data_IF_167282168863
#
_entry.id   IF_167282168863
#
_cell.length_a   1.000
_cell.length_b   1.000
_cell.length_c   1.000
_cell.angle_alpha   90.00
_cell.angle_beta   90.00
_cell.angle_gamma   90.00
#
_symmetry.space_group_name_H-M   'P 1'
#
loop_
_entity.id
_entity.type
_entity.pdbx_description
1 polymer ?
#
# COMPACT_ATOMS: atom_id res chain seq x y z
N UNK A 1 2.74 19.81 16.56
CA UNK A 1 3.41 19.42 15.03
C UNK A 1 4.32 19.78 14.49
N UNK A 2 5.16 18.96 14.00
CA UNK A 2 6.45 19.10 13.29
C UNK A 2 6.55 20.14 12.44
N UNK A 3 5.64 20.10 11.84
CA UNK A 3 5.78 21.59 10.47
C UNK A 3 6.27 22.99 11.17
N UNK A 4 5.49 23.32 12.60
CA UNK A 4 5.63 24.34 13.40
C UNK A 4 6.87 24.60 13.77
N UNK A 5 7.25 24.15 14.26
CA UNK A 5 8.75 23.69 14.27
C UNK A 5 9.74 24.45 13.21
N UNK A 6 9.50 24.12 11.94
CA UNK A 6 10.46 24.17 10.68
C UNK A 6 11.11 22.96 10.61
N UNK A 7 11.45 21.53 10.73
CA UNK A 7 11.64 20.60 10.59
C UNK A 7 11.70 20.49 8.82
N UNK A 8 12.75 20.15 8.17
CA UNK A 8 12.67 20.29 7.15
C UNK A 8 12.76 18.45 7.15
N UNK A 9 12.92 18.01 6.10
CA UNK A 9 12.81 16.46 5.25
C UNK A 9 14.65 15.82 5.79
N UNK A 10 14.16 14.71 6.78
CA UNK A 10 15.27 14.35 7.39
C UNK A 10 14.89 12.93 9.01
N UNK A 11 16.06 12.71 9.24
CA UNK A 11 15.80 12.08 10.08
C UNK A 11 16.04 12.86 11.67
N UNK A 12 15.17 12.51 12.59
CA UNK A 12 15.27 13.18 13.91
C UNK A 12 15.44 12.46 15.28
N UNK A 13 16.28 12.56 15.91
CA UNK A 13 16.07 11.81 17.31
C UNK A 13 14.96 12.49 18.41
N UNK A 14 13.77 11.13 18.64
CA UNK A 14 13.16 11.76 19.50
C UNK A 14 13.44 11.11 20.87
N UNK A 15 13.18 12.29 21.80
CA UNK A 15 13.84 11.81 23.20
C UNK A 15 12.44 12.02 24.01
N UNK A 16 12.24 10.58 24.82
CA UNK A 16 11.23 10.67 25.64
C UNK A 16 11.71 10.56 27.12
N UNK A 17 11.70 11.36 27.72
CA UNK A 17 11.99 11.03 29.42
C UNK A 17 11.10 11.14 30.34
N UNK A 18 10.81 9.91 30.81
CA UNK A 18 9.32 9.80 32.16
C UNK A 18 10.18 9.73 33.53
N UNK A 19 9.95 10.55 34.59
CA UNK A 19 9.88 10.47 35.56
C UNK A 19 9.12 9.39 36.69
N UNK A 20 9.69 8.31 36.89
CA UNK A 20 8.47 7.75 37.80
C UNK A 20 8.67 8.01 39.31
N UNK A 21 7.80 6.86 39.77
CA UNK A 21 7.06 7.34 41.29
C UNK A 21 8.30 7.47 41.89
N UNK A 22 9.50 6.72 42.37
CA UNK A 22 10.62 7.09 43.14
C UNK A 22 11.17 8.27 42.71
N UNK A 23 11.17 9.00 42.04
CA UNK A 23 11.57 10.12 41.41
C UNK A 23 13.18 9.88 40.39
N UNK A 24 13.21 8.18 40.19
CA UNK A 24 14.12 8.06 39.06
C UNK A 24 13.93 8.51 37.58
N UNK A 25 14.77 9.39 37.07
CA UNK A 25 14.24 9.65 35.45
C UNK A 25 14.74 8.47 34.63
N UNK A 26 13.67 8.22 33.94
CA UNK A 26 14.09 7.34 32.85
C UNK A 26 13.79 7.30 31.23
N UNK A 27 15.10 7.92 30.23
CA UNK A 27 15.04 8.55 29.36
C UNK A 27 15.16 7.36 28.16
N UNK A 28 14.10 7.57 26.91
CA UNK A 28 14.18 6.10 25.84
C UNK A 28 14.61 7.49 24.84
N UNK A 29 15.14 7.03 23.58
CA UNK A 29 15.51 7.85 22.31
C UNK A 29 14.92 6.96 21.46
N UNK A 30 14.05 7.24 20.02
CA UNK A 30 14.17 6.49 19.14
C UNK A 30 14.29 7.37 17.89
N UNK A 31 15.06 6.98 17.23
CA UNK A 31 14.65 7.68 15.57
C UNK A 31 13.70 7.38 14.98
N UNK A 32 13.34 8.88 14.14
CA UNK A 32 12.19 9.41 13.67
C UNK A 32 12.44 9.78 12.00
N UNK A 33 11.86 9.58 11.09
CA UNK A 33 12.16 9.96 9.29
C UNK A 33 10.65 11.39 9.73
N UNK A 34 10.91 12.04 9.50
CA UNK A 34 9.90 13.57 9.25
C UNK A 34 10.37 13.67 7.47
N UNK A 35 9.12 13.96 6.94
CA UNK A 35 8.95 14.10 5.57
C UNK A 35 7.57 15.12 5.65
N UNK A 36 7.92 17.05 4.99
CA UNK A 36 6.34 17.59 5.16
C UNK A 36 5.62 17.07 4.00
N UNK A 37 6.34 15.91 3.20
CA UNK A 37 4.75 15.62 2.07
C UNK A 37 4.16 14.48 2.88
N UNK A 38 4.08 14.18 4.60
CA UNK A 38 3.29 12.97 5.03
C UNK A 38 2.40 13.25 5.19
N UNK A 39 1.07 12.28 5.14
CA UNK A 39 -0.10 12.32 5.31
C UNK A 39 -0.54 11.19 6.17
N UNK A 40 -1.10 12.46 6.77
CA UNK A 40 -1.90 10.88 8.54
C UNK A 40 -2.90 10.08 8.16
N UNK A 41 -3.52 10.42 6.55
CA UNK A 41 -4.34 8.99 6.52
C UNK A 41 -4.08 8.63 4.25
N UNK A 42 -4.33 7.66 4.40
CA UNK A 42 -4.51 6.66 3.13
C UNK A 42 -5.74 6.31 2.78
N UNK A 43 -6.34 7.36 1.77
CA UNK A 43 -7.70 6.93 1.41
C UNK A 43 -8.54 7.08 1.98
N UNK A 44 -8.46 7.87 2.96
CA UNK A 44 -9.19 8.58 4.24
C UNK A 44 -9.94 7.58 5.14
N UNK A 45 -8.60 6.06 5.09
CA UNK A 45 -8.42 5.80 6.59
C UNK A 45 -6.85 5.99 7.47
N UNK A 46 -7.09 5.99 8.85
CA UNK A 46 -5.81 6.57 9.39
C UNK A 46 -4.42 6.17 9.17
N UNK A 47 -3.66 5.97 8.35
CA UNK A 47 -2.44 5.81 8.28
C UNK A 47 -1.57 5.14 9.10
N UNK A 48 -1.69 5.33 10.35
CA UNK A 48 -0.83 4.57 11.53
C UNK A 48 -1.77 3.56 12.35
N UNK A 49 -3.11 3.40 11.66
CA UNK A 49 -3.82 2.35 12.04
C UNK A 49 -3.10 1.53 11.11
N UNK A 50 -3.37 1.59 9.53
CA UNK A 50 -3.22 0.97 8.54
C UNK A 50 -1.49 0.18 8.94
N UNK A 51 -1.06 1.05 8.87
CA UNK A 51 0.50 0.51 8.90
C UNK A 51 0.82 -0.29 10.50
N UNK A 52 0.22 0.24 11.28
CA UNK A 52 0.26 -0.65 13.10
C UNK A 52 -0.79 -2.04 12.39
N UNK A 53 -1.79 -2.21 11.74
CA UNK A 53 -2.63 -3.19 11.65
C UNK A 53 -1.40 -4.22 10.43
N UNK A 54 -1.20 -4.05 9.70
CA UNK A 54 -0.01 -4.72 8.54
C UNK A 54 1.57 -5.00 9.27
N UNK A 55 1.61 -4.64 10.17
CA UNK A 55 3.03 -4.62 10.97
C UNK A 55 2.37 -5.98 12.01
N UNK A 56 1.34 -6.13 12.72
CA UNK A 56 1.14 -7.03 13.25
C UNK A 56 0.40 -8.25 12.76
N UNK A 57 0.70 -8.27 11.07
CA UNK A 57 0.05 -9.13 10.77
C UNK A 57 1.19 -9.75 9.72
N UNK A 58 2.59 -9.01 9.92
CA UNK A 58 3.52 -8.91 9.03
C UNK A 58 4.11 -10.57 8.29
N UNK A 59 3.94 -11.31 9.33
CA UNK A 59 4.16 -13.19 9.78
C UNK A 59 3.17 -13.67 9.75
N UNK A 60 1.77 -13.53 9.70
CA UNK A 60 0.47 -14.25 9.39
C UNK A 60 0.26 -14.58 7.93
N UNK A 61 1.38 -15.41 7.56
CA UNK A 61 1.55 -15.41 5.69
C UNK A 61 -0.05 -16.12 5.66
N UNK A 62 -0.57 -17.23 6.47
CA UNK A 62 -2.07 -17.39 5.72
C UNK A 62 -3.09 -16.44 5.32
N UNK A 63 -3.27 -15.61 6.54
CA UNK A 63 -4.17 -14.69 6.73
C UNK A 63 -3.99 -13.85 5.39
N UNK A 64 -2.95 -12.84 4.99
CA UNK A 64 -2.15 -12.68 3.96
C UNK A 64 -2.23 -13.23 2.64
N UNK A 65 -2.41 -14.72 3.10
CA UNK A 65 -2.05 -15.31 1.84
C UNK A 65 -0.55 -15.59 0.95
N UNK A 66 -0.23 -16.86 1.78
CA UNK A 66 1.15 -16.82 1.58
C UNK A 66 1.50 -17.40 -0.15
N UNK A 67 0.49 -18.38 -0.17
CA UNK A 67 0.33 -19.33 -1.52
C UNK A 67 -0.52 -18.70 -2.23
N UNK A 68 -0.11 -17.92 -4.02
CA UNK A 68 -0.51 -17.61 -5.09
C UNK A 68 -0.26 -18.80 -5.97
N UNK A 69 -0.70 -19.58 -6.28
CA UNK A 69 -0.14 -20.22 -7.66
C UNK A 69 -0.65 -20.21 -8.86
N UNK A 70 -0.33 -19.15 -9.64
CA UNK A 70 -1.26 -18.43 -10.60
C UNK A 70 -2.17 -19.05 -10.99
N UNK A 71 -3.37 -17.89 -11.89
CA UNK A 71 -4.45 -18.25 -11.91
C UNK A 71 -5.06 -16.83 -10.87
N UNK A 72 -6.58 -16.09 -11.74
CA UNK A 72 -6.90 -15.03 -11.46
C UNK A 72 -7.94 -15.48 -10.50
N UNK A 73 -7.66 -15.05 -9.14
CA UNK A 73 -9.08 -15.63 -8.51
C UNK A 73 -9.66 -14.47 -8.33
N UNK A 74 -11.11 -14.48 -8.59
CA UNK A 74 -11.99 -12.76 -8.48
C UNK A 74 -12.25 -12.69 -6.82
N UNK A 75 -13.07 -14.18 -6.47
CA UNK A 75 -13.20 -14.55 -4.71
C UNK A 75 -11.90 -13.64 -4.22
N UNK A 76 -10.33 -13.75 -4.28
CA UNK A 76 -9.63 -13.00 -3.36
C UNK A 76 -9.52 -11.80 -3.50
N UNK A 77 -10.16 -10.87 -4.58
CA UNK A 77 -10.06 -9.45 -4.87
C UNK A 77 -11.17 -8.83 -3.70
N UNK A 78 -12.22 -9.50 -3.34
CA UNK A 78 -13.33 -9.35 -2.61
C UNK A 78 -13.18 -9.65 -1.04
N UNK A 79 -13.08 -10.83 -1.05
CA UNK A 79 -12.28 -11.49 0.21
C UNK A 79 -10.99 -11.54 0.72
N UNK A 80 -10.90 -10.48 1.76
CA UNK A 80 -9.33 -10.34 2.28
C UNK A 80 -9.20 -11.91 2.78
N UNK A 81 -9.27 -12.54 3.55
CA UNK A 81 -8.96 -13.81 4.00
C UNK A 81 -8.62 -15.11 3.21
N UNK A 82 -8.15 -14.45 1.91
CA UNK A 82 -8.37 -15.47 0.73
C UNK A 82 -9.16 -16.55 1.09
N UNK A 83 -9.95 -16.55 -0.39
CA UNK A 83 -11.31 -17.55 -0.85
C UNK A 83 -10.10 -18.81 -0.90
N UNK A 84 -10.66 -19.63 -0.72
CA UNK A 84 -10.05 -20.95 -1.51
C UNK A 84 -10.47 -21.26 -2.82
N UNK A 85 -9.10 -21.30 -3.59
CA UNK A 85 -8.88 -21.24 -4.54
C UNK A 85 -9.35 -22.37 -5.88
N UNK A 86 -9.63 -22.43 -6.82
CA UNK A 86 -9.87 -23.70 -7.64
C UNK A 86 -9.17 -24.62 -7.69
N UNK A 87 -7.70 -24.43 -7.40
CA UNK A 87 -6.31 -25.56 -7.10
C UNK A 87 -6.50 -25.52 -5.87
N UNK A 88 -7.01 -25.34 -4.93
CA UNK A 88 -7.59 -25.96 -3.33
C UNK A 88 -6.32 -25.16 -2.54
N UNK A 89 -5.94 -24.05 -3.15
CA UNK A 89 -4.67 -22.98 -1.76
C UNK A 89 -5.73 -21.87 -1.56
N UNK A 90 -5.70 -21.47 -0.10
CA UNK A 90 -5.76 -20.26 0.41
C UNK A 90 -4.78 -19.37 -0.59
N UNK A 91 -5.18 -17.69 -0.77
CA UNK A 91 -4.23 -16.87 -0.93
C UNK A 91 -5.54 -15.76 -1.54
N UNK A 92 -4.63 -14.73 -1.97
CA UNK A 92 -5.07 -13.15 -2.29
C UNK A 92 -4.40 -12.87 -3.40
N UNK A 93 -4.88 -11.65 -4.41
CA UNK A 93 -3.71 -11.27 -5.39
C UNK A 93 -3.73 -10.21 -4.62
N UNK A 94 -2.84 -8.98 -5.39
CA UNK A 94 -2.25 -8.35 -4.95
C UNK A 94 -3.50 -7.21 -4.48
N UNK A 95 -4.24 -7.05 -5.75
CA UNK A 95 -6.04 -6.08 -4.99
C UNK A 95 -6.33 -6.72 -3.73
N UNK A 96 -6.82 -7.81 -3.55
CA UNK A 96 -7.03 -8.56 -2.43
C UNK A 96 -6.53 -8.39 -1.02
N UNK A 97 -4.70 -8.53 -1.05
CA UNK A 97 -3.87 -7.94 -0.23
C UNK A 97 -4.38 -6.32 0.79
N UNK A 98 -4.20 -5.72 -0.32
CA UNK A 98 -4.75 -4.30 0.13
C UNK A 98 -5.63 -4.21 0.56
N UNK A 99 -7.06 -4.51 -0.20
CA UNK A 99 -7.97 -4.72 0.43
C UNK A 99 -8.50 -5.36 1.83
N UNK A 100 -8.17 -6.33 1.72
CA UNK A 100 -7.80 -6.37 3.43
C UNK A 100 -7.33 -5.77 4.50
N UNK A 101 -6.12 -5.61 4.15
CA UNK A 101 -5.35 -4.37 4.93
C UNK A 101 -6.72 -2.99 5.31
N UNK A 102 -7.13 -2.47 3.77
CA UNK A 102 -7.63 -0.95 4.24
C UNK A 102 -8.86 -1.49 5.13
N UNK A 103 -9.97 -2.75 4.69
CA UNK A 103 -11.12 -2.99 5.11
C UNK A 103 -11.04 -3.31 6.64
N UNK A 104 -9.59 -3.82 7.43
CA UNK A 104 -9.51 -4.26 8.44
C UNK A 104 -9.67 -3.02 9.68
N UNK A 105 -9.01 -1.73 8.54
CA UNK A 105 -8.73 -0.56 9.46
C UNK A 105 -9.86 0.63 8.98
N UNK A 106 -11.31 -0.10 8.76
CA UNK A 106 -12.34 0.71 8.76
C UNK A 106 -12.51 1.26 6.93
N UNK A 107 -11.40 0.71 6.35
CA UNK A 107 -12.26 1.02 4.64
C UNK A 107 -13.12 0.96 4.05
N UNK A 108 -13.93 1.28 3.22
CA UNK A 108 -14.91 0.71 2.41
C UNK A 108 -14.48 0.14 1.15
N UNK A 109 -14.36 -1.10 1.09
CA UNK A 109 -13.82 -1.78 -0.04
C UNK A 109 -15.06 -1.97 -1.31
N UNK A 110 -16.41 -1.88 -0.63
CA UNK A 110 -17.78 -1.68 -1.25
C UNK A 110 -17.57 -1.04 -2.66
N UNK A 111 -17.28 0.13 -1.69
CA UNK A 111 -17.46 1.27 -2.52
C UNK A 111 -16.14 1.15 -4.07
N UNK A 112 -15.12 0.89 -3.36
CA UNK A 112 -13.89 0.39 -4.81
C UNK A 112 -14.32 -0.20 -5.34
N UNK A 113 -14.94 -1.86 -5.15
CA UNK A 113 -15.57 -2.46 -6.06
C UNK A 113 -16.41 -2.39 -6.57
N UNK A 114 -17.29 -1.21 -6.47
CA UNK A 114 -18.14 -0.51 -7.54
C UNK A 114 -17.57 0.66 -8.27
N UNK A 115 -16.77 1.07 -8.28
CA UNK A 115 -16.03 1.77 -9.06
C UNK A 115 -15.74 1.41 -10.05
N UNK A 116 -16.33 2.30 -11.28
CA UNK A 116 -16.02 1.66 -12.74
C UNK A 116 -15.51 2.53 -13.29
N UNK A 117 -15.37 3.92 -12.84
CA UNK A 117 -14.84 5.40 -13.35
C UNK A 117 -12.59 5.07 -13.66
N UNK A 118 -12.31 5.07 -14.73
CA UNK A 118 -11.14 5.75 -14.94
C UNK A 118 -10.25 4.29 -15.34
N UNK A 119 -11.71 3.15 -15.30
CA UNK A 119 -10.78 1.64 -15.39
C UNK A 119 -10.95 1.36 -17.34
N UNK A 120 -9.88 1.15 -17.97
CA UNK A 120 -9.69 0.69 -19.50
C UNK A 120 -11.02 -0.96 -19.23
N UNK A 121 -10.66 -1.35 -17.82
CA UNK A 121 -11.51 -2.64 -18.28
C UNK A 121 -12.54 -3.11 -17.60
N UNK A 122 -13.86 -1.81 -17.51
CA UNK A 122 -15.13 -1.45 -17.29
C UNK A 122 -15.93 -2.36 -17.17
N UNK A 123 -16.09 -2.93 -18.44
CA UNK A 123 -16.73 -4.51 -18.30
C UNK A 123 -15.76 -6.04 -19.23
N UNK A 124 -14.51 -5.94 -18.49
CA UNK A 124 -13.41 -7.12 -18.62
C UNK A 124 -13.65 -7.79 -17.34
N UNK A 125 -12.66 -8.80 -17.44
CA UNK A 125 -12.90 -9.85 -15.91
C UNK A 125 -12.68 -9.23 -14.69
N UNK A 126 -13.13 -8.05 -14.05
CA UNK A 126 -13.38 -7.25 -12.72
C UNK A 126 -14.51 -6.26 -13.33
N UNK A 127 -15.56 -6.55 -14.60
CA UNK A 127 -17.00 -5.90 -14.46
C UNK A 127 -17.43 -6.89 -13.26
N UNK A 128 -18.53 -6.67 -12.77
CA UNK A 128 -19.48 -6.64 -12.30
C UNK A 128 -19.00 -7.08 -10.54
N UNK A 129 -18.38 -5.77 -9.65
CA UNK A 129 -18.14 -6.09 -8.55
C UNK A 129 -16.91 -6.28 -8.00
N UNK A 130 -15.99 -6.59 -8.93
CA UNK A 130 -14.69 -7.21 -8.51
C UNK A 130 -13.22 -5.55 -8.25
N UNK A 131 -12.84 -6.07 -7.34
CA UNK A 131 -11.66 -5.01 -7.04
C UNK A 131 -10.35 -5.52 -7.83
N UNK A 132 -10.17 -5.03 -8.74
CA UNK A 132 -8.73 -4.73 -9.63
C UNK A 132 -8.18 -3.45 -9.14
N UNK A 133 -6.96 -3.41 -9.21
CA UNK A 133 -5.99 -2.43 -9.07
C UNK A 133 -6.41 -1.15 -9.86
N UNK A 134 -6.93 -0.57 -10.90
CA UNK A 134 -7.85 0.40 -11.81
C UNK A 134 -8.97 0.81 -11.40
N UNK A 135 -9.47 0.23 -9.98
CA UNK A 135 -10.32 0.37 -9.42
C UNK A 135 -10.14 1.63 -8.07
N UNK A 136 -8.86 1.00 -7.47
CA UNK A 136 -8.29 1.92 -6.76
C UNK A 136 -8.18 3.19 -6.83
N UNK A 137 -7.37 2.95 -8.32
CA UNK A 137 -7.16 4.14 -8.63
C UNK A 137 -8.37 5.44 -9.13
N UNK A 138 -8.80 5.05 -9.74
CA UNK A 138 -10.39 5.26 -9.86
C UNK A 138 -11.17 6.03 -8.35
N UNK A 139 -11.20 5.17 -7.67
CA UNK A 139 -11.79 6.12 -6.43
C UNK A 139 -11.18 6.64 -5.27
N UNK A 140 -9.80 6.38 -6.00
CA UNK A 140 -8.54 7.70 -5.05
C UNK A 140 -8.86 9.03 -5.79
N UNK A 141 -9.41 9.13 -7.17
CA UNK A 141 -9.81 10.67 -8.01
C UNK A 141 -10.88 10.93 -7.25
N UNK A 142 -12.01 10.51 -7.10
CA UNK A 142 -13.00 10.54 -7.35
C UNK A 142 -13.08 11.08 -5.57
N UNK A 143 -12.49 10.36 -4.88
CA UNK A 143 -12.26 11.38 -3.29
C UNK A 143 -11.24 12.11 -2.99
N UNK A 144 -10.95 12.36 -4.54
CA UNK A 144 -10.34 13.97 -4.35
C UNK A 144 -8.82 13.26 -3.76
N UNK A 145 -8.64 12.61 -3.30
CA UNK A 145 -7.01 12.15 -2.79
C UNK A 145 -5.84 12.89 -3.10
N UNK A 146 -4.85 12.92 -2.37
CA UNK A 146 -2.92 13.19 -3.13
C UNK A 146 -2.88 12.19 -3.71
N UNK A 147 -2.37 12.39 -5.10
CA UNK A 147 -1.79 11.48 -5.70
C UNK A 147 -0.79 11.82 -6.35
N UNK A 148 0.02 11.26 -6.95
CA UNK A 148 1.66 11.90 -7.16
C UNK A 148 2.08 10.56 -8.36
N UNK A 149 2.13 10.80 -9.93
CA UNK A 149 2.15 10.03 -11.05
C UNK A 149 3.68 10.47 -11.15
N UNK A 150 4.53 9.34 -11.20
CA UNK A 150 5.91 8.98 -11.51
C UNK A 150 6.38 8.38 -12.79
N UNK A 151 7.50 8.80 -13.54
CA UNK A 151 7.40 7.94 -15.03
C UNK A 151 8.32 6.14 -14.06
N UNK A 152 9.07 6.42 -13.37
CA UNK A 152 9.88 5.40 -12.98
C UNK A 152 9.37 5.39 -11.40
N UNK A 153 10.04 3.81 -10.61
CA UNK A 153 9.85 3.91 -9.42
C UNK A 153 11.15 4.57 -8.77
N UNK A 154 12.02 5.04 -9.69
CA UNK A 154 13.32 5.68 -9.13
C UNK A 154 13.02 7.32 -8.91
N UNK A 155 11.87 7.56 -10.31
CA UNK A 155 12.02 9.06 -9.80
C UNK A 155 10.39 8.99 -8.55
N UNK A 156 9.50 7.97 -7.97
CA UNK A 156 8.78 8.00 -7.25
C UNK A 156 9.92 8.40 -5.97
N UNK A 157 11.00 7.70 -5.91
CA UNK A 157 11.98 7.33 -4.38
C UNK A 157 12.65 8.75 -4.46
N UNK A 158 13.73 9.02 -5.60
CA UNK A 158 13.83 10.94 -5.80
C UNK A 158 13.04 11.82 -5.58
N UNK A 159 11.86 11.71 -5.41
CA UNK A 159 10.77 12.96 -4.96
C UNK A 159 10.54 12.83 -3.78
N UNK A 160 11.14 12.34 -2.68
CA UNK A 160 10.97 12.28 -1.26
C UNK A 160 9.08 12.00 -0.71
N UNK A 161 8.12 12.01 -2.35
CA UNK A 161 6.69 11.97 -1.14
C UNK A 161 6.72 10.63 -1.16
N UNK A 162 6.95 9.63 -1.13
CA UNK A 162 7.05 8.25 -0.66
C UNK A 162 6.36 8.34 1.32
N UNK A 163 5.93 7.32 1.48
CA UNK A 163 5.59 7.41 3.17
C UNK A 163 4.95 6.03 3.40
N UNK A 164 5.52 5.11 4.25
CA UNK A 164 5.08 4.36 4.45
C UNK A 164 3.44 4.19 4.45
N UNK A 165 3.02 3.02 4.35
CA UNK A 165 1.71 2.77 3.70
C UNK A 165 0.94 3.75 2.93
N UNK A 166 1.38 3.98 1.80
CA UNK A 166 1.17 4.52 0.65
C UNK A 166 0.85 3.53 -0.31
N UNK A 167 -0.20 3.99 -0.90
CA UNK A 167 -0.36 2.71 -1.77
C UNK A 167 0.31 3.37 -3.28
N UNK A 168 1.03 1.88 -3.93
CA UNK A 168 2.05 2.26 -5.02
C UNK A 168 0.80 1.38 -6.21
N UNK A 169 0.50 1.71 -7.23
CA UNK A 169 -0.16 1.65 -8.25
C UNK A 169 0.51 1.51 -9.03
N UNK A 170 1.39 0.47 -10.15
CA UNK A 170 1.90 0.35 -11.38
C UNK A 170 0.68 0.36 -12.25
N UNK A 171 0.84 1.83 -12.76
CA UNK A 171 -0.09 1.84 -14.14
C UNK A 171 0.42 1.52 -15.50
N UNK A 172 -0.63 0.61 -16.23
CA UNK A 172 -0.38 -0.16 -17.63
C UNK A 172 -1.12 0.59 -18.63
N UNK A 173 -1.34 0.74 -19.74
CA UNK A 173 -2.47 1.30 -20.55
C UNK A 173 -3.17 0.33 -20.87
N UNK A 174 -3.51 -0.95 -20.11
CA UNK A 174 -4.82 -1.49 -19.89
C UNK A 174 -4.92 -3.01 -21.03
N UNK A 175 -3.24 -2.79 -21.81
CA UNK A 175 -3.15 -4.07 -22.65
C UNK A 175 -2.30 -5.52 -21.27
N UNK A 176 -1.42 -4.91 -20.58
CA UNK A 176 -1.55 -5.89 -19.59
C UNK A 176 -2.06 -5.73 -18.30
N UNK A 177 -1.73 -6.69 -17.27
CA UNK A 177 -2.27 -6.55 -15.76
C UNK A 177 -1.12 -5.65 -15.26
N UNK A 178 -2.38 -5.08 -14.46
CA UNK A 178 -1.42 -3.77 -13.24
C UNK A 178 -1.49 -4.35 -11.98
N UNK A 179 -0.44 -3.39 -11.31
CA UNK A 179 -0.16 -4.42 -9.81
C UNK A 179 -0.46 -3.15 -8.79
N UNK A 180 -0.57 -3.29 -7.73
CA UNK A 180 -0.53 -2.80 -6.29
C UNK A 180 -0.46 -3.42 -5.18
N UNK A 181 0.14 -2.43 -4.43
CA UNK A 181 1.17 -2.41 -2.82
C UNK A 181 1.40 -1.67 -1.91
N UNK A 182 1.48 -2.00 -1.26
CA UNK A 182 2.21 -0.74 0.06
C UNK A 182 3.27 -0.18 -0.30
N UNK A 183 3.85 0.96 0.04
CA UNK A 183 5.44 1.45 0.06
C UNK A 183 5.35 0.92 1.79
N UNK A 184 6.38 0.44 1.65
CA UNK A 184 6.87 0.21 3.04
C UNK A 184 8.09 -0.02 3.59
N UNK A 185 8.61 1.36 3.12
CA UNK A 185 10.51 1.75 3.08
C UNK A 185 10.16 2.54 4.76
N UNK A 186 11.38 2.62 5.14
CA UNK A 186 11.39 3.84 6.82
C UNK A 186 11.69 4.39 6.26
N UNK A 187 12.06 5.20 5.20
CA UNK A 187 11.98 6.54 4.82
C UNK A 187 11.74 6.53 2.62
N UNK A 188 11.64 7.91 2.36
CA UNK A 188 11.18 8.08 0.94
C UNK A 188 11.67 7.56 0.02
N UNK A 189 12.97 7.10 0.30
CA UNK A 189 13.92 6.98 -0.93
C UNK A 189 14.33 5.28 -0.26
N UNK A 190 13.72 4.20 0.70
CA UNK A 190 14.08 2.85 0.76
C UNK A 190 13.57 2.61 -0.50
N UNK A 191 14.16 1.97 -1.37
CA UNK A 191 13.11 1.34 -2.34
C UNK A 191 12.79 -0.34 -1.29
N UNK A 192 11.40 -0.22 -1.54
CA UNK A 192 10.96 -1.56 -0.26
C UNK A 192 9.19 -1.48 -0.46
N UNK A 193 8.72 -2.35 -0.84
CA UNK A 193 7.36 -2.21 -0.81
C UNK A 193 6.76 -3.68 -0.47
N UNK A 194 5.51 -3.53 0.17
CA UNK A 194 5.07 -4.41 0.60
C UNK A 194 3.51 -5.21 -0.19
N UNK A 195 3.81 -6.46 -1.33
CA UNK A 195 2.18 -6.54 -1.91
C UNK A 195 2.59 -8.11 -2.03
N UNK A 196 1.67 -8.32 -2.41
CA UNK A 196 1.34 -9.64 -3.08
C UNK A 196 1.20 -10.36 -4.41
N UNK A 197 2.75 -11.54 -4.40
CA UNK A 197 2.53 -11.03 -5.80
C UNK A 197 2.94 -13.08 -5.76
N UNK A 198 3.51 -13.84 -7.30
CA UNK A 198 3.90 -15.38 -6.93
C UNK A 198 5.36 -15.15 -6.74
N UNK A 199 5.90 -15.91 -5.53
CA UNK A 199 4.83 -16.92 -4.81
C UNK A 199 3.79 -16.52 -3.69
N UNK A 200 3.72 -15.42 -3.66
CA UNK A 200 2.83 -14.75 -2.09
C UNK A 200 3.23 -13.92 -1.45
N UNK A 201 3.10 -13.56 -0.94
CA UNK A 201 3.23 -12.12 0.35
C UNK A 201 4.84 -12.06 0.34
N UNK A 202 5.42 -10.57 0.48
CA UNK A 202 6.74 -10.38 -0.12
C UNK A 202 6.79 -8.88 0.29
N UNK A 203 7.68 -8.91 1.26
CA UNK A 203 8.52 -7.46 1.64
C UNK A 203 9.74 -7.32 0.74
N UNK A 204 9.81 -6.45 -0.28
CA UNK A 204 10.83 -6.66 -0.91
C UNK A 204 11.29 -5.33 -1.81
N UNK A 205 11.93 -5.27 -2.36
CA UNK A 205 12.15 -3.78 -3.97
C UNK A 205 11.22 -3.88 -4.24
N UNK A 206 11.07 -2.20 -4.55
CA UNK A 206 9.54 -2.05 -5.65
C UNK A 206 10.13 -2.86 -6.98
N UNK A 207 8.79 -3.05 -7.86
CA UNK A 207 9.05 -3.89 -9.25
C UNK A 207 9.69 -2.67 -10.14
N UNK A 208 10.46 -3.48 -10.62
CA UNK A 208 11.54 -2.82 -11.14
C UNK A 208 10.97 -2.77 -13.33
N UNK A 209 10.44 -1.60 -13.56
CA UNK A 209 9.95 -1.28 -14.71
C UNK A 209 11.03 -2.54 -15.55
N UNK A 210 12.24 -3.43 -15.71
CA UNK A 210 13.08 -3.05 -16.38
C UNK A 210 12.77 -4.92 -16.83
N UNK A 211 11.87 -5.10 -15.60
CA UNK A 211 11.71 -6.65 -15.88
C UNK A 211 10.89 -7.49 -16.28
N UNK A 212 9.33 -7.09 -16.62
CA UNK A 212 8.11 -7.33 -16.90
C UNK A 212 7.69 -6.92 -17.80
N UNK A 213 7.72 -5.67 -18.53
CA UNK A 213 6.92 -4.40 -19.34
C UNK A 213 5.84 -4.30 -18.50
N UNK A 214 5.38 -4.39 -17.28
CA UNK A 214 4.38 -4.20 -16.74
C UNK A 214 4.19 -2.49 -16.15
N UNK A 215 5.23 -1.78 -16.34
CA UNK A 215 5.54 -0.11 -16.33
C UNK A 215 6.09 0.05 -17.49
N UNK A 216 5.34 0.09 -18.17
CA UNK A 216 5.55 0.85 -19.76
C UNK A 216 4.78 2.28 -19.12
N UNK A 217 4.21 2.97 -18.24
CA UNK A 217 3.46 4.15 -18.40
C UNK A 217 3.81 4.85 -17.20
N UNK A 218 3.85 4.48 -15.91
CA UNK A 218 4.07 5.31 -14.96
C UNK A 218 3.82 4.23 -13.27
N UNK A 219 4.02 4.87 -12.31
CA UNK A 219 3.99 4.38 -10.91
C UNK A 219 3.13 5.74 -10.51
N UNK A 220 1.84 5.46 -9.77
CA UNK A 220 1.00 6.16 -8.59
C UNK A 220 1.16 6.08 -7.72
N UNK A 221 1.80 6.79 -7.04
CA UNK A 221 1.43 7.03 -4.97
C UNK A 221 0.36 7.69 -4.86
N UNK A 222 -0.51 6.94 -4.36
CA UNK A 222 -2.11 7.61 -3.57
C UNK A 222 -1.56 7.49 -2.07
N UNK A 223 -1.84 8.65 -1.86
CA UNK A 223 -2.26 8.80 0.38
C UNK A 223 -3.32 9.00 0.15
#
# INVERSE_FOLDING_TARGET
NPSALGLQDGYYDLYCDVLLPDGTLQSKSTQIYYSPFGSSTVLGVSRIGLVTWLTSHQFDGYYLGTRYSGGFSYDSCLYPKGAPRWDGYTGMNCTGFVAHAYAAVGGDVNRIAQNNNHSPWAGGPGGGGYINAWRWYGYARDLGCKMYEFRSVQDMLNSGYAQKGDIIFFKTDGSIDCHIGFFWGDNPHDNKMWHQILPGNLIGPCFNNANKGEVRQSVVLIK
#
